data_IF_164381193896
#
_entry.id   IF_164381193896
#
_cell.length_a   1.000
_cell.length_b   1.000
_cell.length_c   1.000
_cell.angle_alpha   90.00
_cell.angle_beta   90.00
_cell.angle_gamma   90.00
#
_symmetry.space_group_name_H-M   'P 1'
#
loop_
_entity.id
_entity.type
_entity.pdbx_description
1 polymer ?
#
# COMPACT_ATOMS: atom_id res chain seq x y z
N UNK A 1 -75.13 -44.52 -53.90
CA UNK A 1 -75.15 -43.69 -53.39
C UNK A 1 -73.75 -44.15 -51.97
N UNK A 2 -73.32 -45.43 -52.25
CA UNK A 2 -72.18 -46.04 -51.21
C UNK A 2 -70.54 -45.57 -51.42
N UNK A 3 -70.23 -45.47 -53.32
CA UNK A 3 -69.52 -44.95 -53.11
C UNK A 3 -68.77 -43.60 -52.73
N UNK A 4 -69.73 -42.82 -52.54
CA UNK A 4 -69.43 -41.15 -51.98
C UNK A 4 -69.30 -41.23 -50.54
N UNK A 5 -69.76 -42.01 -49.81
CA UNK A 5 -69.78 -42.16 -48.51
C UNK A 5 -68.50 -43.12 -47.72
N UNK A 6 -67.88 -44.07 -48.79
CA UNK A 6 -66.88 -44.96 -48.88
C UNK A 6 -65.63 -43.40 -48.85
N UNK A 7 -66.09 -42.62 -49.92
CA UNK A 7 -64.65 -41.71 -50.22
C UNK A 7 -64.28 -40.83 -49.29
N UNK A 8 -65.54 -40.64 -48.54
CA UNK A 8 -65.68 -39.25 -47.16
C UNK A 8 -65.15 -39.84 -45.92
N UNK A 9 -65.45 -41.23 -46.11
CA UNK A 9 -64.51 -41.89 -44.82
C UNK A 9 -63.21 -41.74 -44.68
N UNK A 10 -62.54 -42.23 -46.23
CA UNK A 10 -61.89 -42.45 -46.20
C UNK A 10 -60.91 -41.01 -46.21
N UNK A 11 -60.93 -40.07 -46.84
CA UNK A 11 -60.92 -38.84 -46.49
C UNK A 11 -60.88 -38.13 -45.00
N UNK A 12 -61.75 -38.46 -44.25
CA UNK A 12 -61.92 -38.14 -42.82
C UNK A 12 -60.51 -38.79 -41.92
N UNK A 13 -60.62 -40.06 -42.41
CA UNK A 13 -59.50 -41.34 -41.85
C UNK A 13 -57.56 -40.24 -41.84
N UNK A 14 -57.92 -40.17 -43.39
CA UNK A 14 -56.25 -39.30 -43.90
C UNK A 14 -56.24 -38.13 -42.85
N UNK A 15 -57.43 -37.01 -42.73
CA UNK A 15 -57.70 -36.00 -42.13
C UNK A 15 -56.97 -36.44 -41.07
N UNK A 16 -57.82 -37.58 -40.34
CA UNK A 16 -56.86 -37.73 -38.65
C UNK A 16 -56.06 -38.03 -38.50
N UNK A 17 -55.49 -38.81 -39.41
CA UNK A 17 -54.38 -39.21 -39.17
C UNK A 17 -52.90 -38.32 -39.77
N UNK A 18 -53.45 -37.27 -40.19
CA UNK A 18 -52.14 -36.31 -40.51
C UNK A 18 -52.20 -35.25 -39.62
N UNK A 19 -53.79 -35.10 -38.70
CA UNK A 19 -53.66 -34.09 -37.61
C UNK A 19 -52.98 -34.79 -36.46
N UNK A 20 -53.34 -36.20 -36.31
CA UNK A 20 -52.78 -37.01 -35.01
C UNK A 20 -51.04 -36.83 -35.26
N UNK A 21 -50.73 -36.89 -36.55
CA UNK A 21 -48.97 -36.85 -37.05
C UNK A 21 -48.82 -35.79 -36.48
N UNK A 22 -49.10 -34.44 -37.21
CA UNK A 22 -49.16 -32.93 -36.97
C UNK A 22 -48.83 -33.06 -35.45
N UNK A 23 -49.91 -33.25 -34.42
CA UNK A 23 -49.67 -33.42 -33.17
C UNK A 23 -49.00 -34.09 -32.34
N UNK A 24 -48.24 -35.22 -32.33
CA UNK A 24 -47.43 -35.64 -32.08
C UNK A 24 -45.83 -35.42 -32.82
N UNK A 25 -45.76 -34.67 -33.29
CA UNK A 25 -44.70 -33.95 -34.34
C UNK A 25 -43.70 -33.73 -33.30
N UNK A 26 -42.44 -34.51 -33.01
CA UNK A 26 -41.67 -33.83 -32.01
C UNK A 26 -41.19 -32.36 -32.36
N UNK A 27 -41.42 -31.49 -31.36
CA UNK A 27 -41.18 -29.96 -31.68
C UNK A 27 -40.09 -30.21 -31.11
N UNK A 28 -38.48 -29.26 -31.57
CA UNK A 28 -37.31 -29.22 -31.71
C UNK A 28 -37.94 -28.35 -30.20
N UNK A 29 -36.78 -28.54 -29.21
CA UNK A 29 -36.29 -27.98 -28.00
C UNK A 29 -35.29 -27.08 -28.35
N UNK A 30 -35.52 -25.87 -28.00
CA UNK A 30 -34.65 -24.81 -27.52
C UNK A 30 -33.58 -25.53 -26.92
N UNK A 31 -32.30 -25.83 -27.06
CA UNK A 31 -31.62 -25.72 -25.75
C UNK A 31 -30.16 -25.28 -26.05
N UNK A 32 -29.47 -24.46 -25.21
CA UNK A 32 -28.49 -23.73 -24.95
C UNK A 32 -27.01 -25.11 -24.75
N UNK A 33 -26.56 -24.54 -26.23
CA UNK A 33 -25.46 -25.77 -26.13
C UNK A 33 -24.12 -24.74 -26.13
N UNK A 34 -22.99 -25.06 -25.45
CA UNK A 34 -21.98 -24.53 -25.39
C UNK A 34 -20.63 -25.53 -25.65
N UNK A 35 -19.90 -24.95 -26.52
CA UNK A 35 -18.57 -25.90 -26.73
C UNK A 35 -17.93 -26.28 -25.88
N UNK A 36 -17.56 -27.50 -25.54
CA UNK A 36 -16.42 -27.29 -24.64
C UNK A 36 -14.77 -27.29 -25.16
N UNK A 37 -14.45 -26.14 -25.10
CA UNK A 37 -12.81 -25.18 -25.36
C UNK A 37 -11.74 -25.85 -24.13
N UNK A 38 -10.79 -26.66 -24.62
CA UNK A 38 -9.53 -26.43 -23.64
C UNK A 38 -9.28 -24.66 -23.81
N UNK A 39 -8.98 -24.03 -22.43
CA UNK A 39 -8.48 -23.02 -22.02
C UNK A 39 -7.90 -23.40 -20.67
N UNK A 40 -7.08 -21.91 -20.53
CA UNK A 40 -6.26 -21.64 -19.48
C UNK A 40 -7.17 -21.62 -18.29
N UNK A 41 -7.47 -22.61 -17.15
CA UNK A 41 -7.83 -22.32 -16.00
C UNK A 41 -7.26 -21.31 -14.87
N UNK A 42 -7.67 -20.76 -14.57
CA UNK A 42 -7.07 -19.06 -13.54
C UNK A 42 -8.08 -19.13 -12.08
N UNK A 43 -7.40 -20.09 -10.94
CA UNK A 43 -8.31 -20.01 -9.75
C UNK A 43 -7.94 -18.36 -8.98
N UNK A 44 -8.66 -17.57 -9.03
CA UNK A 44 -8.17 -16.51 -7.95
C UNK A 44 -9.22 -16.54 -6.77
N UNK A 45 -8.61 -15.37 -6.00
CA UNK A 45 -9.27 -15.13 -5.16
C UNK A 45 -9.23 -13.76 -4.75
N UNK A 46 -10.61 -13.26 -4.84
CA UNK A 46 -11.31 -12.29 -4.55
C UNK A 46 -11.64 -11.64 -3.37
N UNK A 47 -10.98 -10.42 -2.82
CA UNK A 47 -11.53 -9.97 -1.99
C UNK A 47 -11.36 -8.46 -1.69
N UNK A 48 -11.95 -7.32 -0.70
CA UNK A 48 -11.72 -6.17 -0.69
C UNK A 48 -10.42 -5.78 -0.14
N UNK A 49 -10.06 -4.63 -0.56
CA UNK A 49 -8.79 -4.12 -0.49
C UNK A 49 -8.77 -2.84 -0.52
N UNK A 50 -8.18 -2.32 0.44
CA UNK A 50 -7.60 -1.02 0.61
C UNK A 50 -6.45 -0.31 0.36
N UNK A 51 -6.64 1.19 -0.59
CA UNK A 51 -4.90 1.60 -0.62
C UNK A 51 -4.62 1.94 0.62
N UNK A 52 -3.51 2.40 1.28
CA UNK A 52 -2.45 3.09 1.84
C UNK A 52 -1.11 3.55 1.58
N UNK A 53 -0.77 4.49 1.81
CA UNK A 53 0.35 5.45 1.56
C UNK A 53 1.54 4.36 2.37
N UNK A 54 2.49 3.98 1.71
CA UNK A 54 3.39 3.16 2.04
C UNK A 54 4.23 3.79 3.13
N UNK A 55 4.59 4.93 3.27
CA UNK A 55 5.48 5.53 4.25
C UNK A 55 4.54 7.32 4.37
N UNK A 56 4.60 6.79 6.11
CA UNK A 56 3.83 8.44 6.78
C UNK A 56 4.42 8.74 7.83
N UNK A 57 4.80 9.83 7.34
CA UNK A 57 5.65 10.73 8.55
C UNK A 57 4.91 11.91 9.31
N UNK A 58 5.01 11.59 10.58
CA UNK A 58 4.04 12.33 11.61
C UNK A 58 5.44 13.48 12.27
N UNK A 59 4.94 14.48 11.43
CA UNK A 59 5.83 15.75 12.00
C UNK A 59 5.36 16.43 13.01
N UNK A 60 6.96 16.30 14.12
CA UNK A 60 5.63 16.66 15.58
C UNK A 60 6.46 17.61 16.05
N UNK A 61 5.79 18.93 17.04
CA UNK A 61 6.70 19.74 17.70
C UNK A 61 7.94 19.56 18.41
N UNK A 62 9.44 20.13 18.17
CA UNK A 62 10.56 19.52 18.59
C UNK A 62 10.93 20.32 19.71
N UNK A 63 9.48 21.63 20.62
CA UNK A 63 9.49 21.99 21.38
C UNK A 63 8.60 22.80 21.89
N UNK A 64 8.65 22.94 23.12
CA UNK A 64 7.14 23.46 23.39
C UNK A 64 6.83 24.87 22.97
N UNK A 65 5.99 25.77 22.64
CA UNK A 65 6.13 27.40 22.38
C UNK A 65 5.03 27.36 21.42
N UNK A 66 4.54 28.84 20.98
CA UNK A 66 3.55 29.56 20.71
C UNK A 66 4.04 29.35 19.09
N UNK A 67 3.03 28.51 18.11
CA UNK A 67 3.35 27.73 16.87
C UNK A 67 2.58 29.29 16.18
N UNK A 68 2.88 29.47 15.38
CA UNK A 68 2.99 30.51 14.19
C UNK A 68 1.71 29.97 13.12
N UNK A 69 0.75 30.17 12.85
CA UNK A 69 -0.45 29.86 11.81
C UNK A 69 0.15 29.21 10.73
N UNK A 70 0.01 27.96 10.52
CA UNK A 70 0.28 26.92 9.37
C UNK A 70 -0.11 27.43 7.70
N UNK A 71 0.07 28.02 6.95
CA UNK A 71 0.03 28.69 6.00
C UNK A 71 -0.34 27.50 4.77
N UNK A 72 0.37 26.25 5.22
CA UNK A 72 0.50 24.97 4.23
C UNK A 72 -1.40 24.45 4.50
N UNK A 73 -1.64 23.92 3.43
CA UNK A 73 -2.84 23.27 3.82
C UNK A 73 -2.82 21.67 2.92
N UNK A 74 -3.79 20.95 3.78
CA UNK A 74 -3.84 19.09 3.03
C UNK A 74 -4.05 18.92 1.35
N UNK A 75 -2.85 18.30 1.05
CA UNK A 75 -2.48 18.43 -0.58
C UNK A 75 -1.80 18.90 -0.88
N UNK A 76 -0.94 20.04 -0.32
CA UNK A 76 0.11 20.80 -0.66
C UNK A 76 0.92 19.62 -0.66
N UNK A 77 2.08 20.12 -1.91
CA UNK A 77 3.22 19.47 -2.23
C UNK A 77 4.54 19.96 -1.58
N UNK A 78 5.59 19.71 -0.89
CA UNK A 78 6.64 20.62 0.32
C UNK A 78 7.58 19.10 0.10
N UNK A 79 9.10 20.07 -0.24
CA UNK A 79 10.26 19.20 -0.54
C UNK A 79 11.36 19.40 0.87
N UNK A 80 11.73 18.39 0.86
CA UNK A 80 12.93 18.17 1.61
C UNK A 80 13.81 19.47 2.10
N UNK A 81 13.51 20.51 3.52
CA UNK A 81 13.64 21.42 3.75
C UNK A 81 12.81 22.31 4.08
N UNK A 82 11.71 22.55 3.02
CA UNK A 82 11.02 23.45 2.98
C UNK A 82 10.24 23.74 4.63
N UNK A 83 10.30 24.88 5.12
CA UNK A 83 9.54 25.18 6.29
C UNK A 83 8.23 24.99 6.62
N UNK A 84 7.75 23.80 7.21
CA UNK A 84 6.41 23.65 7.92
C UNK A 84 5.55 24.42 8.52
N UNK A 85 6.35 24.54 9.95
CA UNK A 85 6.16 25.48 10.70
C UNK A 85 6.51 26.10 11.21
N UNK A 86 6.64 27.23 12.10
CA UNK A 86 7.54 28.27 12.86
C UNK A 86 7.05 28.26 14.12
N UNK A 87 8.15 27.90 15.22
CA UNK A 87 7.37 27.93 16.90
C UNK A 87 8.48 29.19 17.51
N UNK A 88 7.70 30.00 18.36
CA UNK A 88 8.13 30.81 18.65
C UNK A 88 8.49 29.75 20.59
N UNK A 89 9.68 30.03 21.33
CA UNK A 89 9.88 29.34 22.55
C UNK A 89 8.93 30.49 23.10
N UNK A 90 7.86 29.49 24.41
CA UNK A 90 7.35 30.61 25.38
C UNK A 90 8.68 30.57 26.32
N UNK A 91 9.01 32.11 26.48
CA UNK A 91 9.82 32.40 27.87
C UNK A 91 9.32 31.57 28.98
N UNK A 92 10.22 30.94 29.56
CA UNK A 92 9.95 31.08 31.18
C UNK A 92 11.61 31.87 31.45
N UNK A 93 11.82 33.06 32.52
CA UNK A 93 12.41 33.30 32.45
C UNK A 93 13.58 32.83 33.71
N UNK A 94 13.56 31.10 34.05
CA UNK A 94 13.99 30.38 34.72
C UNK A 94 14.67 29.23 33.52
N UNK A 95 15.86 28.82 33.24
CA UNK A 95 16.46 28.00 32.69
C UNK A 95 15.83 26.62 33.20
N UNK A 96 14.40 26.26 33.16
CA UNK A 96 14.65 25.13 34.08
C UNK A 96 15.47 24.37 33.86
N UNK A 97 16.46 23.69 34.36
CA UNK A 97 17.36 22.36 34.07
C UNK A 97 16.49 21.02 34.03
N UNK A 98 15.23 20.95 34.27
CA UNK A 98 14.07 19.86 34.19
C UNK A 98 14.11 20.37 32.52
N UNK A 99 13.74 21.08 31.76
CA UNK A 99 13.35 21.30 30.27
C UNK A 99 14.79 20.72 29.65
N UNK A 100 15.81 21.28 30.08
CA UNK A 100 17.04 20.81 29.26
C UNK A 100 17.41 19.49 29.34
N UNK A 101 17.36 18.93 30.60
CA UNK A 101 17.25 17.47 31.06
C UNK A 101 16.47 16.24 30.25
N UNK A 102 15.16 17.15 29.68
CA UNK A 102 13.94 16.45 28.66
C UNK A 102 14.64 16.40 27.37
N UNK A 103 15.23 17.82 26.74
CA UNK A 103 15.81 17.86 25.71
C UNK A 103 16.86 16.96 25.32
N UNK A 104 18.28 16.63 26.95
CA UNK A 104 19.04 15.88 26.01
C UNK A 104 18.62 14.33 25.96
N UNK A 105 17.62 13.99 26.76
CA UNK A 105 17.38 12.48 27.21
C UNK A 105 16.60 12.36 25.38
N UNK A 106 15.66 13.45 24.64
CA UNK A 106 15.15 12.96 23.75
C UNK A 106 16.01 12.93 22.41
N UNK A 107 17.51 13.62 22.67
CA UNK A 107 18.29 13.42 21.89
C UNK A 107 19.25 12.39 21.70
N UNK A 108 19.11 11.43 22.97
CA UNK A 108 19.56 10.14 23.01
C UNK A 108 18.66 9.43 22.57
N UNK A 109 17.71 9.26 22.82
CA UNK A 109 16.87 8.56 22.10
C UNK A 109 16.87 8.79 20.79
N UNK A 110 16.25 10.05 19.81
CA UNK A 110 16.14 10.51 18.74
C UNK A 110 17.94 9.70 17.51
N UNK A 111 18.94 9.85 18.51
CA UNK A 111 20.48 9.01 18.84
C UNK A 111 20.57 7.66 18.39
N UNK A 112 19.55 7.28 19.22
CA UNK A 112 19.56 5.61 18.79
C UNK A 112 18.68 4.93 18.31
N UNK A 113 18.10 6.09 17.39
CA UNK A 113 17.08 5.65 16.26
C UNK A 113 17.99 6.38 15.11
N UNK A 114 18.61 7.06 14.54
CA UNK A 114 19.12 6.86 14.20
C UNK A 114 20.34 5.90 13.61
N UNK A 115 20.95 5.32 14.61
CA UNK A 115 21.76 4.35 14.87
C UNK A 115 20.97 2.86 14.34
N UNK A 116 19.78 3.15 14.68
CA UNK A 116 19.16 1.55 14.39
C UNK A 116 18.51 1.27 13.31
N UNK A 117 18.18 3.12 12.38
CA UNK A 117 18.08 3.24 11.23
C UNK A 117 19.46 2.50 10.02
N UNK A 118 20.75 3.28 10.39
CA UNK A 118 21.64 3.09 10.18
C UNK A 118 21.81 1.62 9.41
N UNK A 119 22.10 0.48 10.88
CA UNK A 119 21.75 -0.48 10.75
C UNK A 119 21.00 -1.18 10.24
N UNK A 120 19.78 -0.91 10.24
CA UNK A 120 18.96 -1.26 8.83
C UNK A 120 19.25 -0.99 7.56
N UNK A 121 19.57 0.09 7.12
CA UNK A 121 20.39 0.43 6.10
C UNK A 121 21.72 -0.29 5.32
N UNK A 122 22.36 -0.74 6.37
CA UNK A 122 23.62 -2.04 6.17
C UNK A 122 22.84 -3.21 6.10
N UNK A 123 21.62 -3.81 6.81
CA UNK A 123 21.55 -4.97 6.28
C UNK A 123 20.61 -4.82 5.42
N UNK A 124 19.45 -3.63 4.89
CA UNK A 124 19.38 -4.09 3.57
C UNK A 124 20.42 -3.76 2.18
N UNK A 125 21.20 -3.39 2.62
CA UNK A 125 22.52 -3.32 1.68
C UNK A 125 23.26 -4.77 1.22
N UNK A 126 23.12 -5.79 2.40
CA UNK A 126 23.73 -6.77 2.59
C UNK A 126 22.45 -7.57 1.33
N UNK A 127 21.68 -7.92 1.56
CA UNK A 127 20.56 -8.42 1.35
C UNK A 127 20.14 -7.59 -0.44
N UNK A 128 20.86 -6.73 -0.38
CA UNK A 128 20.77 -6.29 -2.27
C UNK A 128 21.95 -7.14 -2.85
N UNK A 129 23.00 -7.05 -1.94
CA UNK A 129 24.51 -7.66 -2.48
C UNK A 129 24.55 -9.57 -2.59
N UNK A 130 23.44 -10.28 -1.61
CA UNK A 130 22.94 -11.77 -1.79
C UNK A 130 21.99 -11.57 -2.80
N UNK A 131 21.41 -10.76 -3.54
CA UNK A 131 20.44 -11.25 -4.53
C UNK A 131 20.81 -11.00 -5.77
N UNK A 132 21.80 -9.76 -5.72
CA UNK A 132 22.78 -9.33 -7.17
C UNK A 132 23.59 -10.87 -7.30
N UNK A 133 24.15 -11.16 -6.48
CA UNK A 133 24.82 -12.30 -6.79
C UNK A 133 24.15 -13.71 -7.32
N UNK A 134 23.01 -13.94 -6.26
CA UNK A 134 22.42 -15.09 -6.56
C UNK A 134 22.00 -14.79 -8.48
N UNK A 135 21.48 -13.87 -8.45
CA UNK A 135 21.11 -13.46 -10.31
C UNK A 135 22.22 -13.41 -10.88
N UNK A 136 23.25 -12.82 -10.58
CA UNK A 136 24.75 -13.23 -11.50
C UNK A 136 24.94 -14.98 -11.70
N UNK A 137 24.74 -15.62 -10.12
CA UNK A 137 24.74 -17.39 -11.03
C UNK A 137 23.74 -17.57 -11.66
N UNK A 138 22.22 -17.11 -11.31
CA UNK A 138 21.16 -17.99 -11.90
C UNK A 138 21.29 -17.57 -13.93
N UNK A 139 21.93 -16.43 -13.67
CA UNK A 139 21.98 -15.84 -15.40
C UNK A 139 23.30 -16.44 -16.00
N UNK A 140 24.22 -17.06 -15.24
CA UNK A 140 25.16 -18.16 -15.90
C UNK A 140 24.71 -19.52 -16.26
N UNK A 141 24.18 -19.97 -14.67
CA UNK A 141 23.46 -21.43 -15.29
C UNK A 141 22.30 -21.04 -16.27
N UNK A 142 21.43 -20.15 -16.70
CA UNK A 142 20.88 -20.13 -17.53
C UNK A 142 21.55 -19.96 -18.79
N UNK A 143 22.55 -19.04 -19.44
CA UNK A 143 23.07 -19.03 -20.41
C UNK A 143 23.71 -20.76 -20.43
N UNK A 144 23.72 -21.62 -20.10
CA UNK A 144 24.28 -23.24 -20.44
C UNK A 144 23.19 -23.81 -19.84
N UNK A 145 21.76 -23.71 -20.14
CA UNK A 145 20.41 -24.35 -20.38
C UNK A 145 20.48 -25.34 -18.74
N UNK A 146 21.51 -24.54 -17.66
CA UNK A 146 21.17 -25.48 -16.32
C UNK A 146 19.69 -25.76 -15.49
N UNK A 147 18.96 -24.15 -15.58
CA UNK A 147 17.64 -23.42 -14.83
C UNK A 147 17.23 -23.09 -15.52
N UNK A 148 15.41 -23.36 -15.23
CA UNK A 148 14.42 -22.46 -16.06
C UNK A 148 14.60 -21.27 -15.97
N UNK A 149 13.84 -20.31 -16.96
CA UNK A 149 14.02 -19.05 -17.21
C UNK A 149 13.11 -18.23 -15.99
N UNK A 150 11.95 -19.01 -15.56
CA UNK A 150 11.62 -18.56 -14.29
C UNK A 150 12.09 -18.38 -13.16
N UNK A 151 12.94 -19.27 -13.19
CA UNK A 151 14.44 -19.36 -11.28
C UNK A 151 14.98 -17.48 -11.92
N UNK A 152 15.71 -17.39 -12.93
CA UNK A 152 16.03 -16.14 -13.06
C UNK A 152 15.15 -15.13 -13.13
N UNK A 153 13.82 -15.15 -13.57
CA UNK A 153 13.36 -14.15 -13.87
C UNK A 153 12.44 -13.68 -12.11
N UNK A 154 12.44 -14.83 -11.33
CA UNK A 154 12.43 -14.64 -9.73
C UNK A 154 13.65 -14.20 -9.05
N UNK A 155 14.94 -14.58 -9.61
CA UNK A 155 15.89 -13.35 -8.90
C UNK A 155 16.35 -11.94 -9.06
N UNK A 156 15.81 -12.24 -10.13
CA UNK A 156 15.39 -10.85 -10.58
C UNK A 156 14.67 -9.45 -9.89
N UNK A 157 13.64 -10.51 -9.58
CA UNK A 157 12.56 -9.77 -8.82
C UNK A 157 12.96 -9.55 -7.32
N UNK A 158 13.68 -10.51 -6.73
CA UNK A 158 14.48 -10.97 -5.31
C UNK A 158 15.44 -9.56 -5.20
N UNK A 159 16.43 -9.57 -6.73
CA UNK A 159 16.85 -7.97 -6.72
C UNK A 159 16.20 -6.97 -6.91
N UNK A 160 15.09 -6.52 -7.35
CA UNK A 160 14.42 -5.43 -7.64
C UNK A 160 14.03 -5.22 -6.22
N UNK A 161 13.44 -5.98 -5.38
CA UNK A 161 12.82 -5.93 -4.45
C UNK A 161 13.68 -5.70 -2.97
N UNK A 162 14.94 -6.02 -2.80
CA UNK A 162 15.89 -6.10 -2.10
C UNK A 162 16.50 -4.28 -2.45
N UNK A 163 16.38 -3.98 -3.50
CA UNK A 163 16.87 -2.71 -3.94
C UNK A 163 16.10 -1.48 -3.46
N UNK A 164 14.72 -2.00 -3.45
CA UNK A 164 13.31 -0.67 -3.08
C UNK A 164 13.36 -1.19 -1.68
N UNK A 165 13.71 -2.07 -0.84
CA UNK A 165 13.96 -2.14 0.70
C UNK A 165 15.06 -1.27 1.30
N UNK A 166 16.13 -1.35 -0.15
CA UNK A 166 17.54 -0.59 0.81
C UNK A 166 17.09 0.73 0.74
N UNK A 167 16.68 1.27 -0.30
CA UNK A 167 16.05 2.80 -0.83
C UNK A 167 15.18 3.31 0.53
N UNK A 168 14.24 2.56 0.87
CA UNK A 168 13.30 2.79 1.76
C UNK A 168 13.84 2.90 3.61
N UNK A 169 15.20 2.28 3.61
CA UNK A 169 15.62 1.91 4.76
C UNK A 169 16.44 3.09 4.95
N UNK A 170 17.22 3.77 3.42
CA UNK A 170 18.18 5.23 3.75
C UNK A 170 17.56 6.50 3.67
N UNK A 171 15.99 6.10 3.01
CA UNK A 171 14.84 7.56 3.41
C UNK A 171 14.34 7.58 4.94
N UNK A 172 14.15 5.93 5.80
CA UNK A 172 14.58 6.19 7.30
C UNK A 172 15.36 6.76 7.83
N UNK A 173 16.32 6.29 7.10
CA UNK A 173 17.57 6.66 8.69
C UNK A 173 18.00 8.61 8.00
N UNK A 174 17.55 9.15 6.60
CA UNK A 174 17.63 10.38 6.56
C UNK A 174 16.77 11.05 7.69
N UNK A 175 15.36 10.61 7.47
CA UNK A 175 14.30 10.78 8.31
C UNK A 175 14.76 11.23 9.63
N UNK A 176 15.26 9.55 10.38
CA UNK A 176 16.04 9.79 11.68
C UNK A 176 16.86 11.18 11.97
N UNK A 177 17.66 11.21 10.72
CA UNK A 177 19.10 12.57 11.35
C UNK A 177 18.26 13.81 11.20
N UNK A 178 17.08 13.88 10.33
CA UNK A 178 16.81 15.01 10.57
C UNK A 178 16.31 15.32 11.76
N UNK A 179 15.61 14.67 12.42
CA UNK A 179 15.24 14.31 13.72
C UNK A 179 15.93 14.94 14.58
N UNK A 180 16.80 14.29 14.48
CA UNK A 180 18.64 14.50 15.37
C UNK A 180 18.81 15.99 15.70
N UNK A 181 18.81 16.73 14.07
CA UNK A 181 19.06 17.43 13.47
C UNK A 181 18.19 19.06 14.38
N UNK A 182 16.77 18.64 14.36
CA UNK A 182 15.87 19.56 15.11
C UNK A 182 15.72 19.36 16.75
N UNK A 183 16.37 18.14 16.99
CA UNK A 183 16.04 17.98 18.23
C UNK A 183 17.38 18.65 19.04
N UNK A 184 18.78 18.81 18.35
CA UNK A 184 19.67 19.55 18.64
C UNK A 184 19.83 20.83 18.58
N UNK A 185 18.74 21.46 17.62
CA UNK A 185 18.74 22.36 17.21
C UNK A 185 17.85 23.69 18.52
N UNK A 186 16.85 22.21 18.90
CA UNK A 186 15.72 22.87 19.89
C UNK A 186 16.72 23.52 21.18
N UNK A 187 17.51 22.31 20.79
CA UNK A 187 18.17 22.71 23.20
C UNK A 187 19.51 23.55 22.42
N UNK A 188 20.05 23.77 21.61
CA UNK A 188 20.33 25.40 20.86
C UNK A 188 19.95 26.38 21.64
N UNK A 189 18.62 26.38 21.53
CA UNK A 189 17.69 27.48 21.14
C UNK A 189 17.55 27.89 22.85
N UNK A 190 17.56 27.36 23.47
CA UNK A 190 17.53 26.50 24.89
C UNK A 190 18.42 27.34 25.74
N UNK A 191 19.55 26.42 25.47
CA UNK A 191 20.45 27.17 26.36
C UNK A 191 21.46 28.45 25.25
N UNK A 192 21.03 29.31 24.70
CA UNK A 192 21.53 30.47 24.54
C UNK A 192 20.27 31.56 24.43
N UNK A 193 20.06 31.87 25.84
CA UNK A 193 19.24 33.11 26.12
C UNK A 193 20.21 34.56 26.10
N UNK A 194 20.33 34.55 25.01
CA UNK A 194 21.13 35.61 24.85
C UNK A 194 20.77 36.84 23.41
N UNK A 195 20.34 37.83 23.94
CA UNK A 195 19.56 38.73 23.27
C UNK A 195 18.68 38.87 22.03
N UNK A 196 17.20 39.26 23.03
CA UNK A 196 16.40 40.03 22.38
C UNK A 196 15.57 40.09 21.58
N UNK A 197 15.41 38.61 20.89
CA UNK A 197 14.29 38.44 19.84
C UNK A 197 13.95 36.79 20.48
N UNK A 198 13.32 36.35 20.34
CA UNK A 198 12.94 34.88 20.43
C UNK A 198 13.02 34.41 18.88
N UNK A 199 14.05 34.14 18.58
CA UNK A 199 14.48 33.26 17.33
C UNK A 199 13.70 32.22 17.02
N UNK A 200 12.37 32.65 16.31
CA UNK A 200 11.45 31.41 16.00
C UNK A 200 12.26 30.21 15.21
N UNK A 201 11.73 29.11 15.82
CA UNK A 201 12.13 27.78 15.38
C UNK A 201 11.64 27.08 13.92
N UNK A 202 12.03 26.68 13.09
CA UNK A 202 11.39 26.19 11.52
C UNK A 202 11.22 25.33 11.89
N UNK A 203 10.43 24.43 12.03
CA UNK A 203 10.09 23.04 11.50
C UNK A 203 10.14 22.66 10.26
N UNK A 204 11.59 21.64 9.44
CA UNK A 204 11.66 21.29 7.70
C UNK A 204 11.18 20.14 7.38
N UNK A 205 10.57 20.11 6.55
CA UNK A 205 10.77 18.59 5.63
C UNK A 205 11.26 17.71 5.69
N UNK A 206 11.33 16.37 6.29
CA UNK A 206 12.64 15.81 5.99
C UNK A 206 12.59 15.08 5.01
N UNK A 207 11.67 15.25 4.18
CA UNK A 207 11.33 14.56 2.73
C UNK A 207 10.75 14.98 1.91
N UNK A 208 10.84 14.99 0.34
CA UNK A 208 9.65 15.10 -0.71
C UNK A 208 8.44 14.78 -0.37
N UNK A 209 7.65 15.22 -0.27
CA UNK A 209 6.09 14.31 0.15
C UNK A 209 4.72 15.43 -0.02
N UNK A 210 3.84 15.16 0.05
CA UNK A 210 2.49 15.77 0.16
C UNK A 210 1.78 15.66 1.64
N UNK A 211 1.53 16.87 1.94
CA UNK A 211 0.62 16.86 3.26
C UNK A 211 -0.31 15.91 3.21
N UNK A 212 -0.86 15.11 3.96
CA UNK A 212 -1.82 14.49 4.23
C UNK A 212 -3.21 14.81 5.18
N UNK A 213 -2.44 15.15 5.94
CA UNK A 213 -3.42 16.19 7.02
C UNK A 213 -2.50 17.11 7.93
N UNK A 214 -3.31 18.35 8.82
CA UNK A 214 -2.89 19.16 9.67
C UNK A 214 -3.80 18.92 10.53
N UNK A 215 -2.92 18.51 11.62
CA UNK A 215 -3.28 18.06 13.12
C UNK A 215 -3.53 19.41 14.24
N UNK A 216 -2.38 20.83 13.55
CA UNK A 216 -2.73 22.10 14.00
C UNK A 216 -3.14 22.91 12.85
N UNK A 217 -4.07 23.67 13.11
CA UNK A 217 -4.20 24.71 11.42
C UNK A 217 -4.29 26.18 12.03
N UNK A 218 -4.52 26.30 13.61
CA UNK A 218 -4.86 27.74 13.65
C UNK A 218 -2.65 27.80 14.80
N UNK A 219 -2.85 29.51 14.91
CA UNK A 219 -1.68 29.69 15.83
C UNK A 219 -2.38 29.35 17.45
N UNK A 220 -0.84 29.40 17.97
CA UNK A 220 -1.86 28.53 19.69
C UNK A 220 -0.53 28.01 20.28
N UNK A 221 -0.75 27.72 21.54
CA UNK A 221 0.94 26.70 22.22
C UNK A 221 0.52 25.58 21.80
N UNK A 222 1.50 24.87 21.77
CA UNK A 222 1.91 23.52 21.28
C UNK A 222 3.28 22.87 22.45
N UNK A 223 2.69 21.59 23.25
CA UNK A 223 3.78 20.97 23.81
C UNK A 223 5.26 20.58 23.04
N UNK A 224 5.60 19.57 23.24
CA UNK A 224 7.22 19.27 22.82
C UNK A 224 6.38 17.72 22.59
N UNK A 225 6.54 17.14 21.39
CA UNK A 225 6.03 16.24 20.65
C UNK A 225 4.80 16.42 20.29
N UNK A 226 4.17 17.21 20.69
CA UNK A 226 2.79 17.54 20.03
C UNK A 226 2.71 17.14 18.49
N UNK A 227 1.69 16.68 17.59
CA UNK A 227 1.78 16.15 16.11
C UNK A 227 1.12 17.57 15.67
N UNK A 228 2.38 17.70 14.60
CA UNK A 228 1.16 19.22 13.59
C UNK A 228 1.23 18.78 12.53
N UNK A 229 1.37 17.83 11.63
CA UNK A 229 0.60 17.35 10.24
C UNK A 229 1.41 16.31 10.06
N UNK A 230 1.02 15.27 9.17
CA UNK A 230 1.04 13.95 8.78
C UNK A 230 1.77 14.32 7.25
N UNK A 231 2.68 13.72 6.82
CA UNK A 231 3.15 13.34 5.38
C UNK A 231 3.59 12.48 4.90
N UNK A 232 3.56 12.37 3.52
CA UNK A 232 3.60 11.23 2.74
C UNK A 232 3.55 11.48 1.64
N UNK A 233 4.21 10.27 0.51
CA UNK A 233 4.54 10.19 -0.68
C UNK A 233 2.85 9.80 -1.28
N UNK A 234 2.52 10.09 -2.19
CA UNK A 234 0.57 9.88 -2.72
C UNK A 234 1.50 9.38 -3.85
N UNK A 235 2.42 9.05 -4.36
CA UNK A 235 3.07 8.20 -5.79
C UNK A 235 3.29 6.78 -5.02
N UNK A 236 3.80 6.80 -4.19
CA UNK A 236 4.35 5.35 -3.31
C UNK A 236 2.58 4.98 -2.24
N UNK A 237 1.73 4.57 -3.40
CA UNK A 237 1.02 3.71 -2.45
C UNK A 237 0.61 2.23 -2.86
N UNK A 238 0.17 1.21 -1.87
CA UNK A 238 0.53 0.06 -1.47
C UNK A 238 -1.23 0.05 -1.37
N UNK A 239 -1.42 -1.65 -1.67
CA UNK A 239 -2.66 -2.16 -1.83
C UNK A 239 -2.51 -3.07 -0.65
N UNK A 240 -3.83 -3.44 0.35
CA UNK A 240 -3.73 -4.08 1.84
C UNK A 240 -4.87 -4.79 1.70
N UNK A 241 -5.10 -5.67 1.22
CA UNK A 241 -6.04 -6.98 1.44
C UNK A 241 -5.94 -7.74 2.68
N UNK A 242 -7.30 -8.16 3.26
CA UNK A 242 -7.14 -8.61 4.75
C UNK A 242 -7.75 -10.34 4.26
N UNK A 243 -6.98 -11.42 3.72
CA UNK A 243 -7.56 -12.56 3.50
C UNK A 243 -7.22 -13.79 4.32
N UNK A 244 -8.50 -14.74 4.43
CA UNK A 244 -8.59 -15.45 5.19
C UNK A 244 -7.02 -16.10 5.28
N UNK A 245 -6.79 -16.97 6.54
CA UNK A 245 -5.48 -17.29 6.55
C UNK A 245 -5.10 -18.15 5.74
N UNK A 246 -6.46 -19.34 5.38
CA UNK A 246 -5.91 -20.47 4.05
C UNK A 246 -6.07 -20.10 2.68
N UNK A 247 -6.62 -18.87 2.32
CA UNK A 247 -5.78 -18.23 1.06
C UNK A 247 -4.50 -17.88 1.73
N UNK A 248 -4.54 -17.27 2.51
CA UNK A 248 -3.33 -16.34 2.99
C UNK A 248 -1.85 -17.30 2.20
N UNK A 249 -1.91 -18.51 2.87
CA UNK A 249 -1.46 -19.45 2.26
C UNK A 249 -0.89 -19.46 0.91
N UNK A 250 -2.13 -19.23 0.33
CA UNK A 250 -1.62 -19.77 -1.32
C UNK A 250 -1.35 -18.41 -2.26
N UNK A 251 -1.16 -16.98 -1.53
CA UNK A 251 -0.35 -16.14 -2.44
C UNK A 251 0.48 -15.87 -1.67
N UNK A 252 2.27 -16.33 -1.61
CA UNK A 252 2.92 -16.26 -1.34
C UNK A 252 3.26 -14.74 -1.85
N UNK A 253 4.21 -14.06 -1.42
CA UNK A 253 5.46 -13.16 -2.09
C UNK A 253 5.48 -13.55 -3.46
N UNK A 254 5.28 -12.51 -4.38
CA UNK A 254 5.68 -12.25 -5.97
C UNK A 254 4.35 -13.07 -6.51
N UNK A 255 3.23 -13.61 -5.73
CA UNK A 255 1.60 -13.99 -6.64
C UNK A 255 1.13 -12.61 -7.39
N UNK A 256 0.95 -12.63 -8.92
CA UNK A 256 0.33 -11.71 -9.24
C UNK A 256 -1.28 -11.49 -8.58
N UNK A 257 -1.25 -10.25 -9.03
CA UNK A 257 -2.81 -9.05 -8.69
C UNK A 257 -3.25 -8.81 -10.02
N UNK A 258 -4.90 -8.69 -9.56
CA UNK A 258 -5.40 -7.80 -10.87
C UNK A 258 -6.11 -7.03 -9.48
N UNK A 259 -5.64 -5.55 -9.62
CA UNK A 259 -6.50 -4.55 -8.64
C UNK A 259 -7.77 -4.14 -9.65
N UNK A 260 -9.29 -4.35 -9.30
CA UNK A 260 -10.11 -4.17 -10.15
C UNK A 260 -11.03 -3.14 -9.76
N UNK A 261 -12.06 -2.26 -9.86
CA UNK A 261 -12.83 -1.19 -9.40
C UNK A 261 -12.49 -0.28 -8.16
N UNK A 262 -11.13 0.27 -8.66
CA UNK A 262 -10.67 1.42 -7.79
C UNK A 262 -10.51 2.47 -8.27
N UNK A 263 -11.91 2.84 -9.54
CA UNK A 263 -12.79 3.73 -9.29
C UNK A 263 -12.01 4.73 -10.86
N UNK A 264 -10.90 3.78 -11.38
CA UNK A 264 -10.73 4.02 -12.99
C UNK A 264 -11.14 3.47 -13.85
N UNK A 265 -10.84 3.29 -15.23
CA UNK A 265 -11.24 2.50 -16.55
C UNK A 265 -10.64 1.25 -16.74
N UNK A 266 -9.40 1.06 -16.00
CA UNK A 266 -8.77 -0.63 -16.39
C UNK A 266 -8.48 -0.87 -15.04
N UNK A 267 -8.07 -2.18 -15.17
CA UNK A 267 -7.81 -2.89 -14.07
C UNK A 267 -6.04 -2.44 -13.81
N UNK A 268 -5.33 -2.41 -12.69
CA UNK A 268 -4.21 -2.38 -12.50
C UNK A 268 -3.60 -3.39 -11.67
N UNK A 269 -2.33 -3.61 -12.45
CA UNK A 269 -1.51 -4.91 -12.14
C UNK A 269 -1.16 -4.45 -10.72
N UNK A 270 -0.33 -5.47 -10.37
CA UNK A 270 0.44 -5.70 -8.86
C UNK A 270 0.32 -7.20 -8.64
N UNK A 271 1.60 -6.92 -7.49
CA UNK A 271 1.81 -8.22 -7.10
C UNK A 271 1.81 -8.27 -5.44
N UNK A 272 2.18 -9.17 -4.75
CA UNK A 272 1.93 -9.99 -3.65
C UNK A 272 3.46 -9.57 -2.79
N UNK A 273 3.51 -8.29 -2.41
CA UNK A 273 4.76 -8.14 -1.68
C UNK A 273 5.19 -8.91 -0.24
N UNK A 274 4.47 -9.13 0.68
CA UNK A 274 4.16 -9.18 1.44
C UNK A 274 3.50 -10.06 1.94
N UNK A 275 2.85 -10.98 2.78
CA UNK A 275 2.01 -11.63 4.10
C UNK A 275 2.48 -11.30 5.54
N UNK A 276 1.48 -10.32 6.10
CA UNK A 276 2.15 -9.72 7.27
C UNK A 276 2.09 -11.55 8.45
N UNK A 277 2.77 -12.08 9.29
CA UNK A 277 2.99 -13.21 10.34
C UNK A 277 1.58 -12.82 11.12
N UNK A 278 0.96 -12.23 11.73
CA UNK A 278 0.01 -11.99 12.53
C UNK A 278 -1.25 -12.13 11.53
N UNK A 279 -1.99 -12.74 12.14
CA UNK A 279 -3.47 -13.06 12.17
C UNK A 279 -4.05 -12.42 13.25
N UNK A 280 -5.08 -11.65 12.46
CA UNK A 280 -6.35 -11.18 13.28
C UNK A 280 -7.33 -11.44 13.54
N UNK A 281 -8.27 -11.16 14.48
CA UNK A 281 -9.94 -11.95 13.89
C UNK A 281 -10.37 -10.73 13.56
N UNK A 282 -11.28 -11.28 12.55
CA UNK A 282 -12.35 -9.85 12.10
C UNK A 282 -13.56 -10.32 11.96
N UNK A 283 -15.16 -9.63 12.76
CA UNK A 283 -16.27 -10.27 12.93
C UNK A 283 -16.71 -9.92 11.05
N UNK A 284 -17.03 -10.73 10.04
CA UNK A 284 -17.83 -10.47 9.08
C UNK A 284 -19.06 -10.09 9.02
N UNK A 285 -19.37 -9.70 7.50
CA UNK A 285 -21.19 -9.12 7.49
C UNK A 285 -22.15 -9.84 7.89
N UNK A 286 -21.64 -11.21 7.87
CA UNK A 286 -22.25 -12.44 8.61
C UNK A 286 -22.65 -12.53 10.18
N UNK A 287 -21.82 -11.62 11.13
CA UNK A 287 -22.04 -11.58 12.21
C UNK A 287 -20.53 -12.95 12.55
N UNK A 288 -19.64 -14.10 11.83
CA UNK A 288 -18.94 -14.96 12.36
C UNK A 288 -17.40 -14.22 12.59
N UNK A 289 -17.16 -14.27 13.20
CA UNK A 289 -15.77 -14.58 13.63
C UNK A 289 -14.70 -15.47 12.52
N UNK A 290 -13.88 -14.41 11.97
CA UNK A 290 -13.05 -14.97 10.77
C UNK A 290 -11.87 -14.59 11.29
N UNK A 291 -10.90 -15.51 11.00
CA UNK A 291 -9.12 -15.11 11.21
C UNK A 291 -8.81 -14.75 9.83
N UNK A 292 -7.89 -13.51 9.86
CA UNK A 292 -7.44 -13.43 8.48
C UNK A 292 -5.94 -12.63 8.98
N UNK A 293 -5.39 -12.58 7.48
CA UNK A 293 -3.65 -12.04 7.72
C UNK A 293 -3.49 -10.84 6.32
N UNK A 294 -2.85 -10.08 6.61
CA UNK A 294 -2.42 -8.83 5.82
C UNK A 294 -1.90 -9.20 5.08
N UNK A 295 -2.15 -8.73 3.51
CA UNK A 295 -1.33 -9.13 2.31
C UNK A 295 -1.03 -7.70 2.09
N UNK A 296 0.29 -7.21 2.17
CA UNK A 296 0.45 -6.28 1.25
C UNK A 296 1.08 -6.58 -0.39
N UNK A 297 0.45 -5.75 -1.39
CA UNK A 297 0.74 -5.57 -2.69
C UNK A 297 1.30 -4.19 -3.29
N UNK A 298 1.98 -4.93 -3.95
CA UNK A 298 2.67 -3.25 -4.26
C UNK A 298 2.06 -3.26 -5.91
N UNK A 299 1.58 -1.93 -5.85
CA UNK A 299 0.90 -1.80 -7.49
C UNK A 299 2.22 -1.41 -8.57
N UNK A 300 2.61 -2.51 -9.90
CA UNK A 300 3.14 -2.50 -10.85
C UNK A 300 2.40 -1.69 -11.87
N UNK A 301 1.40 -1.08 -12.03
CA UNK A 301 1.20 -0.06 -13.03
C UNK A 301 1.95 1.59 -12.79
N UNK A 302 2.11 2.15 -13.53
CA UNK A 302 2.74 3.47 -13.70
C UNK A 302 1.78 4.15 -13.31
N UNK A 303 1.91 5.06 -12.18
CA UNK A 303 1.16 6.19 -11.57
C UNK A 303 0.31 6.98 -12.44
N UNK A 304 1.54 7.25 -13.34
CA UNK A 304 0.66 8.28 -14.82
C UNK A 304 -0.83 7.22 -15.07
N UNK A 305 -0.74 6.61 -15.22
CA UNK A 305 -1.96 5.78 -15.65
C UNK A 305 -3.31 5.22 -14.37
N UNK A 306 -3.17 6.11 -13.13
CA UNK A 306 -4.08 5.88 -12.61
C UNK A 306 -3.83 7.05 -11.29
#
# INVERSE_FOLDING_TARGET
MKKRTLVTSALAVVAVGLLLAWAFAPRPVQVEVAEARRGLFERSIEEDARTRLRDRYVVSAPLGGQLARITLREGDSVRAGDVLATLTPAYSPMLDERTVSELNARIETVQAMVQRAGARVERAQVAVELARQELARSEQLAQHGFIAATKRDTDRLALDAARKEYDTAVLDQRVARHELTQARAALSVVRSPGTGAARAFQVRAPVDAQVLKLSQTSEGVVALGSPLMELGDTRQLEVMAELLTHEALQTPPGTPVRIDRWGGPVSLDGRVRRVEPAAFTKVSALGVEEQRVRVIIDIDTPHAQW
#
